data_IF_863457941610
#
_entry.id   IF_863457941610
#
_cell.length_a   1.000
_cell.length_b   1.000
_cell.length_c   1.000
_cell.angle_alpha   90.00
_cell.angle_beta   90.00
_cell.angle_gamma   90.00
#
_symmetry.space_group_name_H-M   'P 1'
#
loop_
_entity.id
_entity.type
_entity.pdbx_description
1 polymer ?
#
# COMPACT_ATOMS: atom_id res chain seq x y z
N UNK A 1 18.45 12.25 -3.61
CA UNK A 1 19.08 12.43 -4.64
C UNK A 1 17.63 11.81 -5.41
N UNK A 2 17.60 12.91 -6.49
CA UNK A 2 16.53 12.64 -7.28
C UNK A 2 17.09 11.59 -8.72
N UNK A 3 16.60 10.17 -8.77
CA UNK A 3 16.98 8.97 -9.43
C UNK A 3 16.97 9.85 -10.95
N UNK A 4 15.70 10.92 -10.86
CA UNK A 4 15.72 10.99 -12.66
C UNK A 4 16.85 11.60 -12.55
N UNK A 5 17.43 12.38 -12.11
CA UNK A 5 18.85 13.48 -12.18
C UNK A 5 19.82 12.57 -13.16
N UNK A 6 19.73 11.00 -12.68
CA UNK A 6 20.66 10.14 -13.70
C UNK A 6 20.40 10.13 -15.17
N UNK A 7 18.77 10.25 -15.60
CA UNK A 7 18.80 9.66 -16.95
C UNK A 7 19.29 10.79 -17.93
N UNK A 8 20.22 10.35 -18.61
CA UNK A 8 20.82 11.13 -19.67
C UNK A 8 19.50 11.48 -21.11
N UNK A 9 19.79 12.15 -21.75
CA UNK A 9 19.00 12.62 -22.92
C UNK A 9 18.82 11.48 -24.03
N UNK A 10 20.10 10.58 -23.91
CA UNK A 10 20.62 9.79 -24.86
C UNK A 10 19.68 8.11 -24.24
N UNK A 11 19.22 7.53 -22.86
CA UNK A 11 18.58 6.77 -22.69
C UNK A 11 16.91 6.48 -23.34
N UNK A 12 16.37 5.80 -23.27
CA UNK A 12 15.06 5.52 -23.99
C UNK A 12 14.02 6.32 -23.19
N UNK A 13 12.92 6.64 -23.61
CA UNK A 13 11.96 7.28 -22.89
C UNK A 13 11.26 6.37 -21.89
N UNK A 14 10.73 5.12 -21.90
CA UNK A 14 10.51 4.27 -21.39
C UNK A 14 11.26 3.97 -19.83
N UNK A 15 12.50 4.45 -20.07
CA UNK A 15 13.45 4.32 -19.02
C UNK A 15 13.44 5.63 -18.29
N UNK A 16 13.46 6.78 -19.29
CA UNK A 16 13.17 7.93 -18.22
C UNK A 16 11.38 8.01 -17.46
N UNK A 17 10.47 7.66 -18.43
CA UNK A 17 9.13 7.56 -17.45
C UNK A 17 9.37 6.36 -15.83
N UNK A 18 10.18 5.25 -16.10
CA UNK A 18 10.25 4.30 -14.98
C UNK A 18 10.87 4.99 -13.91
N UNK A 19 11.69 6.29 -14.27
CA UNK A 19 12.69 7.04 -13.02
C UNK A 19 11.87 7.82 -12.47
N UNK A 20 11.08 8.69 -13.51
CA UNK A 20 9.81 9.70 -12.77
C UNK A 20 8.89 8.95 -11.95
N UNK A 21 8.17 7.62 -12.83
CA UNK A 21 7.27 6.85 -11.70
C UNK A 21 7.99 6.74 -10.21
N UNK A 22 8.94 5.94 -10.08
CA UNK A 22 10.23 5.85 -8.91
C UNK A 22 10.04 6.89 -8.57
N UNK A 23 10.47 8.04 -8.63
CA UNK A 23 10.11 9.11 -7.96
C UNK A 23 9.19 9.60 -7.61
N UNK A 24 7.90 10.16 -8.07
CA UNK A 24 6.85 10.17 -7.98
C UNK A 24 6.54 9.62 -6.45
N UNK A 25 6.25 7.90 -6.80
CA UNK A 25 6.52 7.12 -5.59
C UNK A 25 6.53 7.42 -4.00
N UNK A 26 8.06 7.87 -4.38
CA UNK A 26 9.13 7.71 -3.18
C UNK A 26 8.40 8.81 -2.61
N UNK A 27 8.00 10.16 -3.46
CA UNK A 27 7.86 11.62 -2.85
C UNK A 27 6.47 11.43 -2.15
N UNK A 28 5.47 10.94 -2.51
CA UNK A 28 3.98 11.03 -1.92
C UNK A 28 4.61 9.98 -0.73
N UNK A 29 4.65 8.22 -1.22
CA UNK A 29 5.01 7.53 -0.07
C UNK A 29 6.46 8.16 1.63
N UNK A 30 7.30 9.32 0.78
CA UNK A 30 7.43 9.81 2.11
C UNK A 30 6.44 10.97 2.66
N UNK A 31 5.45 11.80 2.17
CA UNK A 31 4.56 12.68 2.77
C UNK A 31 3.59 11.84 3.43
N UNK A 32 3.25 10.44 3.14
CA UNK A 32 2.11 9.86 3.74
C UNK A 32 2.66 9.18 4.92
N UNK A 33 3.97 8.69 5.17
CA UNK A 33 4.71 8.37 6.04
C UNK A 33 4.88 9.46 6.96
N UNK A 34 5.25 10.45 6.81
CA UNK A 34 5.29 12.04 7.50
C UNK A 34 3.56 11.86 8.33
N UNK A 35 2.83 12.05 8.03
CA UNK A 35 1.80 12.52 7.89
C UNK A 35 1.27 11.20 8.95
N UNK A 36 1.44 9.92 9.01
CA UNK A 36 0.97 8.35 9.49
C UNK A 36 1.67 9.27 10.57
N UNK A 37 3.15 8.89 11.13
CA UNK A 37 3.88 8.92 12.50
C UNK A 37 3.60 10.45 13.21
N UNK A 38 2.97 11.62 12.24
CA UNK A 38 3.11 12.77 13.33
C UNK A 38 1.65 13.64 13.69
N UNK A 39 0.78 12.54 13.05
CA UNK A 39 -0.43 12.85 13.31
C UNK A 39 -1.42 11.41 13.97
N UNK A 40 -0.93 10.14 13.60
CA UNK A 40 -1.39 8.94 14.15
C UNK A 40 -0.06 7.85 15.16
N UNK A 41 0.97 8.76 15.41
CA UNK A 41 2.36 7.88 15.80
C UNK A 41 2.32 6.35 15.50
N UNK A 42 1.94 6.57 13.88
CA UNK A 42 2.33 4.87 13.37
C UNK A 42 2.89 4.70 11.72
N UNK A 43 3.15 3.89 11.26
CA UNK A 43 3.95 3.59 10.22
C UNK A 43 3.05 3.35 9.16
N UNK A 44 3.59 3.32 7.83
CA UNK A 44 3.02 2.79 6.57
C UNK A 44 2.85 1.64 6.53
N UNK A 45 3.36 0.64 7.32
CA UNK A 45 3.44 -0.69 7.36
C UNK A 45 2.03 -1.58 7.79
N UNK A 46 2.02 -0.84 9.21
CA UNK A 46 0.81 -1.02 10.16
C UNK A 46 -0.03 -0.41 9.30
N UNK A 47 -0.47 0.62 8.70
CA UNK A 47 -2.08 1.24 8.06
C UNK A 47 -2.02 0.34 7.30
N UNK A 48 -1.23 -0.09 6.12
CA UNK A 48 -1.23 -0.61 5.24
C UNK A 48 -1.70 -2.28 5.73
N UNK A 49 -1.33 -2.79 6.67
CA UNK A 49 -1.82 -4.59 7.15
C UNK A 49 -3.43 -3.65 7.79
N UNK A 50 -3.53 -2.51 8.03
CA UNK A 50 -4.84 -2.40 8.80
C UNK A 50 -5.80 -2.28 7.45
N UNK A 51 -5.55 -1.66 6.18
CA UNK A 51 -6.22 -1.38 5.16
C UNK A 51 -6.24 -2.70 4.69
N UNK A 52 -5.83 -3.72 4.57
CA UNK A 52 -5.88 -5.53 3.83
C UNK A 52 -7.66 -5.88 4.46
N UNK A 53 -6.75 -6.11 6.19
CA UNK A 53 -7.94 -6.33 6.88
C UNK A 53 -9.64 -5.48 6.76
N UNK A 54 -9.52 -4.49 6.99
CA UNK A 54 -10.25 -3.45 6.41
C UNK A 54 -11.80 -4.01 5.74
N UNK A 55 -11.12 -4.69 4.31
CA UNK A 55 -11.31 -5.06 3.22
C UNK A 55 -12.27 -7.05 3.44
N UNK A 56 -11.59 -7.03 4.49
CA UNK A 56 -11.83 -8.36 4.98
C UNK A 56 -12.44 -8.53 6.30
N UNK A 57 -13.84 -8.28 6.88
CA UNK A 57 -14.33 -8.25 8.15
C UNK A 57 -14.36 -9.96 8.74
N UNK A 58 -14.54 -10.90 8.31
CA UNK A 58 -14.38 -11.70 8.81
C UNK A 58 -12.72 -12.70 8.86
N UNK A 59 -11.94 -11.78 8.85
CA UNK A 59 -10.54 -12.10 8.80
C UNK A 59 -9.87 -12.51 7.55
N UNK A 60 -8.31 -12.52 7.92
CA UNK A 60 -7.54 -13.02 6.72
C UNK A 60 -6.27 -13.71 7.14
N UNK A 61 -6.35 -15.03 6.39
CA UNK A 61 -4.83 -16.21 7.30
C UNK A 61 -3.60 -14.79 6.80
N UNK A 62 -2.87 -15.51 7.61
CA UNK A 62 -1.18 -14.24 7.89
C UNK A 62 -0.90 -14.39 6.13
N UNK A 63 -0.56 -15.66 5.50
CA UNK A 63 -0.18 -16.03 4.30
C UNK A 63 -0.87 -15.40 3.21
N UNK A 64 -2.10 -14.96 3.52
CA UNK A 64 -2.72 -14.01 2.61
C UNK A 64 -2.87 -12.45 2.79
N UNK A 65 -2.60 -12.31 3.74
CA UNK A 65 -2.47 -11.13 4.05
C UNK A 65 -0.67 -10.69 3.57
N UNK A 66 0.31 -11.46 4.26
CA UNK A 66 1.54 -11.04 3.65
C UNK A 66 1.82 -10.82 2.15
N UNK A 67 0.63 -11.40 1.32
CA UNK A 67 0.79 -11.27 -0.10
C UNK A 67 0.29 -10.34 -0.50
N UNK A 68 -1.04 -9.64 0.14
CA UNK A 68 -1.96 -8.70 -0.70
C UNK A 68 -1.24 -7.34 -0.13
N UNK A 69 0.17 -7.32 1.27
CA UNK A 69 0.63 -5.92 1.80
C UNK A 69 1.49 -5.44 0.49
N UNK A 70 1.28 -4.25 0.68
CA UNK A 70 1.39 -3.46 -0.79
C UNK A 70 2.73 -2.91 -0.59
N UNK A 71 2.97 -2.57 1.20
CA UNK A 71 4.07 -1.53 1.56
C UNK A 71 5.59 -2.91 1.55
N UNK A 72 6.35 -2.94 0.93
CA UNK A 72 7.41 -4.06 1.80
C UNK A 72 8.47 -3.36 2.84
N UNK A 73 9.03 -3.96 3.97
CA UNK A 73 9.90 -3.43 4.72
C UNK A 73 9.24 -3.47 6.00
N UNK A 74 8.17 -4.62 6.58
CA UNK A 74 7.79 -5.18 7.92
C UNK A 74 8.06 -6.54 7.76
N UNK A 75 8.10 -7.17 9.03
CA UNK A 75 7.94 -8.47 9.56
C UNK A 75 6.32 -8.38 10.00
N UNK A 76 5.44 -8.73 9.15
CA UNK A 76 4.05 -9.07 8.84
C UNK A 76 3.43 -9.66 10.04
N UNK A 77 4.32 -10.60 10.88
CA UNK A 77 3.88 -11.18 12.09
C UNK A 77 4.16 -10.05 13.04
N UNK A 78 5.48 -9.86 13.17
CA UNK A 78 5.50 -8.45 14.11
C UNK A 78 4.83 -7.56 14.03
N UNK A 79 4.47 -7.04 13.21
CA UNK A 79 3.24 -5.65 13.29
C UNK A 79 1.65 -6.32 13.34
N UNK A 80 1.62 -7.31 13.15
CA UNK A 80 0.40 -8.08 13.72
C UNK A 80 0.60 -8.08 15.21
N UNK A 81 1.59 -8.50 15.55
CA UNK A 81 1.61 -9.16 17.17
C UNK A 81 1.55 -7.78 17.73
N UNK A 82 2.19 -6.60 17.34
CA UNK A 82 2.20 -5.16 18.11
C UNK A 82 0.45 -4.69 18.25
N UNK A 83 -0.05 -4.75 16.40
CA UNK A 83 -1.69 -4.51 16.82
C UNK A 83 -2.58 -5.32 17.75
N UNK A 84 -2.53 -6.26 17.86
CA UNK A 84 -2.65 -7.78 19.04
C UNK A 84 -2.66 -6.52 20.42
N UNK A 85 -1.42 -6.42 20.47
CA UNK A 85 -0.90 -6.05 21.78
C UNK A 85 -1.73 -4.78 21.81
N UNK A 86 -1.86 -3.39 21.52
CA UNK A 86 -2.87 -2.30 21.05
C UNK A 86 -4.34 -2.89 21.13
N UNK A 87 -4.96 -3.55 21.00
CA UNK A 87 -6.03 -4.07 20.73
C UNK A 87 -6.83 -3.33 19.32
N UNK A 88 -6.45 -3.08 18.42
CA UNK A 88 -6.57 -2.63 17.23
C UNK A 88 -6.99 -4.23 15.88
N UNK A 89 -6.38 -4.87 16.11
CA UNK A 89 -6.33 -6.16 15.72
C UNK A 89 -6.52 -7.49 16.53
N UNK A 90 -7.27 -8.34 16.75
CA UNK A 90 -7.67 -9.77 17.18
C UNK A 90 -7.37 -11.16 16.44
N UNK A 91 -6.97 -11.63 17.32
CA UNK A 91 -6.90 -13.66 16.25
C UNK A 91 -8.31 -14.49 16.34
N UNK A 92 -8.79 -14.79 14.99
CA UNK A 92 -10.08 -15.23 15.04
C UNK A 92 -9.42 -17.29 14.96
N UNK A 93 -10.12 -17.96 15.93
CA UNK A 93 -9.74 -19.21 15.37
C UNK A 93 -10.12 -19.72 14.06
N UNK A 94 -10.44 -20.64 13.13
CA UNK A 94 -11.01 -21.28 12.19
C UNK A 94 -11.38 -22.03 12.47
N UNK A 95 -12.42 -22.73 12.88
CA UNK A 95 -13.40 -23.85 12.92
C UNK A 95 -13.22 -24.66 12.37
N UNK A 96 -12.86 -25.64 13.05
CA UNK A 96 -12.16 -27.31 12.74
C UNK A 96 -10.84 -27.38 12.47
N UNK A 97 -9.77 -25.95 12.77
CA UNK A 97 -8.26 -26.36 12.82
C UNK A 97 -7.86 -25.11 13.73
N UNK A 98 -6.94 -26.59 14.78
CA UNK A 98 -6.63 -25.33 15.88
C UNK A 98 -5.13 -24.97 15.54
N UNK A 99 -4.81 -24.91 14.40
CA UNK A 99 -3.28 -24.63 14.10
C UNK A 99 -3.91 -23.43 12.90
N UNK A 100 -5.07 -23.16 12.71
CA UNK A 100 -5.02 -22.16 11.60
C UNK A 100 -6.04 -21.05 12.26
N UNK A 101 -5.33 -20.11 12.57
CA UNK A 101 -5.85 -18.66 12.86
C UNK A 101 -6.27 -17.46 11.39
N UNK A 102 -7.01 -16.79 11.71
CA UNK A 102 -7.40 -15.80 10.67
C UNK A 102 -7.06 -14.29 11.98
N UNK A 103 -6.62 -13.11 11.30
CA UNK A 103 -6.52 -11.94 12.06
C UNK A 103 -7.86 -10.49 11.50
N UNK A 104 -8.41 -10.00 12.31
CA UNK A 104 -9.20 -9.16 11.61
C UNK A 104 -9.03 -7.84 12.75
N UNK A 105 -9.73 -7.06 12.01
CA UNK A 105 -9.43 -5.51 12.82
C UNK A 105 -10.58 -5.82 14.12
N UNK A 106 -9.93 -5.04 15.10
CA UNK A 106 -11.10 -4.92 16.17
C UNK A 106 -12.19 -3.56 16.45
N UNK A 107 -13.49 -3.30 16.77
CA UNK A 107 -13.97 -2.53 16.52
C UNK A 107 -13.26 -1.01 16.86
N UNK A 108 -12.66 -1.19 17.69
CA UNK A 108 -11.56 -0.32 18.18
C UNK A 108 -10.57 0.21 16.86
N UNK A 109 -9.70 -0.85 16.23
CA UNK A 109 -8.96 -0.80 15.05
C UNK A 109 -10.01 -1.03 13.79
N UNK A 110 -11.20 -0.76 13.72
CA UNK A 110 -11.99 -0.13 12.47
C UNK A 110 -12.32 1.49 12.64
N UNK A 111 -12.05 1.99 13.60
CA UNK A 111 -12.34 2.93 13.89
C UNK A 111 -11.11 3.86 13.64
N UNK A 112 -9.94 3.34 14.46
CA UNK A 112 -8.82 4.49 14.14
C UNK A 112 -8.18 3.94 12.23
N UNK A 113 -8.74 2.68 12.03
CA UNK A 113 -8.59 2.76 10.54
C UNK A 113 -9.29 3.87 9.88
N UNK A 114 -10.50 4.06 10.10
CA UNK A 114 -11.26 5.04 9.21
C UNK A 114 -10.49 6.31 9.22
N UNK A 115 -10.58 6.91 10.74
CA UNK A 115 -9.73 8.16 11.26
C UNK A 115 -8.66 8.24 10.36
N UNK A 116 -7.25 7.24 10.18
CA UNK A 116 -6.15 7.42 9.53
C UNK A 116 -6.31 7.52 7.80
N UNK A 117 -8.13 6.58 7.40
CA UNK A 117 -8.03 6.59 5.85
C UNK A 117 -8.70 7.79 5.25
N UNK A 118 -9.09 8.67 6.77
CA UNK A 118 -9.77 9.88 5.71
C UNK A 118 -8.86 11.11 5.55
N UNK A 119 -7.17 10.67 6.52
CA UNK A 119 -6.33 11.79 6.11
C UNK A 119 -5.79 11.23 5.08
N UNK A 120 -5.43 9.78 4.93
CA UNK A 120 -4.62 9.01 4.35
C UNK A 120 -4.98 9.94 2.77
N UNK A 121 -6.65 9.86 2.48
CA UNK A 121 -6.98 10.04 1.26
C UNK A 121 -6.70 11.71 1.07
N UNK A 122 -6.93 12.43 1.80
CA UNK A 122 -6.68 13.83 1.75
C UNK A 122 -5.02 14.53 0.81
N UNK A 123 -4.08 13.44 1.48
CA UNK A 123 -2.62 13.50 1.56
C UNK A 123 -2.50 12.85 0.03
N UNK A 124 -3.34 11.81 -0.06
CA UNK A 124 -2.82 11.79 -2.03
C UNK A 124 -3.88 12.75 -2.97
N UNK A 125 -4.96 13.39 -2.54
CA UNK A 125 -5.53 14.12 -3.23
C UNK A 125 -5.54 15.40 -3.37
N UNK A 126 -4.03 16.36 -2.44
CA UNK A 126 -2.83 17.17 -2.48
C UNK A 126 -1.55 16.68 -3.02
N UNK A 127 -1.10 15.56 -3.72
CA UNK A 127 -0.56 15.03 -4.12
C UNK A 127 -0.67 15.08 -5.52
N UNK A 128 -1.81 14.89 -6.07
CA UNK A 128 -1.62 15.21 -7.29
C UNK A 128 -3.03 16.24 -7.75
N UNK A 129 -2.58 17.13 -6.76
CA UNK A 129 -3.30 18.40 -7.15
C UNK A 129 -2.75 19.32 -8.20
N UNK A 130 -1.51 19.02 -8.64
CA UNK A 130 -1.32 19.62 -9.86
C UNK A 130 -1.81 19.02 -11.03
N UNK A 131 -1.98 17.97 -11.19
CA UNK A 131 -3.21 17.56 -12.18
C UNK A 131 -4.33 17.86 -12.45
N UNK A 132 -5.09 18.37 -13.49
CA UNK A 132 -6.83 18.55 -13.53
C UNK A 132 -7.53 17.10 -13.78
N UNK A 133 -8.79 17.17 -13.33
CA UNK A 133 -9.94 15.61 -13.68
C UNK A 133 -9.55 14.96 -14.89
N UNK A 134 -9.01 15.66 -16.02
CA UNK A 134 -8.97 14.61 -16.70
C UNK A 134 -7.49 14.39 -17.18
N UNK A 135 -6.29 15.05 -16.90
CA UNK A 135 -5.05 14.44 -16.55
C UNK A 135 -4.85 12.97 -16.03
N UNK A 136 -6.10 13.13 -14.66
CA UNK A 136 -5.62 12.66 -13.70
C UNK A 136 -6.18 11.34 -14.08
N UNK A 137 -7.65 10.95 -14.81
CA UNK A 137 -8.19 9.81 -15.63
C UNK A 137 -7.49 9.80 -16.96
N UNK A 138 -6.38 10.07 -17.29
CA UNK A 138 -5.58 9.98 -19.01
C UNK A 138 -4.52 9.24 -18.03
N UNK A 139 -4.10 9.64 -16.87
CA UNK A 139 -2.73 8.57 -16.11
C UNK A 139 -2.87 7.55 -15.70
N UNK A 140 -4.26 7.31 -14.83
CA UNK A 140 -4.29 6.11 -14.55
C UNK A 140 -4.80 5.28 -15.78
N UNK A 141 -5.37 5.67 -16.77
CA UNK A 141 -5.62 4.37 -18.28
C UNK A 141 -4.38 4.18 -18.55
N UNK A 142 -3.38 5.09 -18.71
CA UNK A 142 -2.15 4.85 -19.15
C UNK A 142 -1.50 3.79 -18.67
N UNK A 143 -1.36 3.79 -17.21
CA UNK A 143 -1.01 2.86 -16.07
C UNK A 143 -1.45 1.59 -16.05
N UNK A 144 -2.62 1.74 -16.48
CA UNK A 144 -3.62 0.53 -16.36
C UNK A 144 -2.97 -0.35 -17.43
N UNK A 145 -2.37 0.10 -19.08
CA UNK A 145 -1.83 -0.73 -19.42
C UNK A 145 -0.77 -1.30 -19.25
N UNK A 146 -0.06 -0.50 -18.80
CA UNK A 146 1.49 -0.87 -18.06
C UNK A 146 1.33 -2.08 -17.37
N UNK A 147 0.16 -1.79 -15.98
CA UNK A 147 -0.12 -3.32 -15.20
C UNK A 147 -0.35 -4.35 -16.42
N UNK A 148 -1.39 -4.10 -16.82
CA UNK A 148 -2.11 -5.47 -17.86
C UNK A 148 -0.90 -6.18 -18.53
N UNK A 149 0.16 -4.91 -19.30
CA UNK A 149 0.96 -5.49 -19.71
C UNK A 149 2.05 -6.53 -19.16
N UNK A 150 2.27 -5.91 -17.91
CA UNK A 150 3.08 -6.32 -16.53
C UNK A 150 2.61 -7.70 -16.35
N UNK A 151 1.42 -7.99 -16.17
CA UNK A 151 0.70 -9.31 -15.89
C UNK A 151 0.75 -10.57 -16.65
N UNK A 152 1.05 -9.76 -17.88
CA UNK A 152 0.55 -11.19 -18.89
C UNK A 152 1.82 -12.06 -19.03
N UNK A 153 2.19 -13.18 -18.76
CA UNK A 153 3.03 -13.74 -18.98
C UNK A 153 3.73 -13.52 -19.86
N UNK A 154 5.27 -13.23 -19.83
CA UNK A 154 5.95 -13.35 -20.91
C UNK A 154 6.19 -14.33 -22.01
N UNK A 155 5.39 -14.27 -22.92
CA UNK A 155 5.61 -15.60 -23.79
C UNK A 155 7.18 -16.08 -24.01
N UNK A 156 7.21 -17.64 -23.37
CA UNK A 156 8.22 -17.95 -23.63
C UNK A 156 8.66 -18.17 -24.74
N UNK A 157 9.95 -17.33 -25.18
CA UNK A 157 10.59 -17.24 -26.37
C UNK A 157 11.25 -18.38 -26.15
N UNK A 158 10.64 -19.32 -27.50
CA UNK A 158 10.95 -20.72 -27.56
C UNK A 158 12.47 -20.23 -28.73
#
# INVERSE_FOLDING_TARGET
MDLEARAHSEHPDELRLWLRMLTCTQLIEKQVRNGLRERFTTTLPRFDLMSQLERAPDGMKMNELSRRMMVTGGNVTGITDQLVTEGLVERVDVAGDRRAWRVRLTVRGRKAFIDMAEQHEHWIVEAFGGLNAKEITQLHRLLGKVKQHSHSPLAEAE
#
